data_IF_213609312443
#
_entry.id   IF_213609312443
#
_cell.length_a   1.000
_cell.length_b   1.000
_cell.length_c   1.000
_cell.angle_alpha   90.00
_cell.angle_beta   90.00
_cell.angle_gamma   90.00
#
_symmetry.space_group_name_H-M   'P 1'
#
loop_
_entity.id
_entity.type
_entity.pdbx_description
1 polymer ?
#
# COMPACT_ATOMS: atom_id res chain seq x y z
N UNK A 1 7.98 17.83 10.31
CA UNK A 1 8.28 16.97 9.49
C UNK A 1 6.88 16.43 8.90
N UNK A 2 6.79 16.23 6.95
CA UNK A 2 6.19 16.10 6.35
C UNK A 2 5.29 14.69 6.84
N UNK A 3 3.84 14.11 7.33
CA UNK A 3 3.40 13.55 7.43
C UNK A 3 3.15 12.05 6.59
N UNK A 4 3.36 12.61 5.27
CA UNK A 4 3.70 11.68 4.49
C UNK A 4 4.86 11.82 2.97
N UNK A 5 5.12 10.71 2.66
CA UNK A 5 6.08 11.14 1.00
C UNK A 5 6.06 10.19 0.51
N UNK A 6 5.57 10.88 -1.62
CA UNK A 6 5.06 9.99 -1.91
C UNK A 6 6.15 10.33 -3.60
N UNK A 7 6.53 8.84 -3.94
CA UNK A 7 7.29 9.06 -5.28
C UNK A 7 6.49 8.23 -6.90
N UNK A 8 6.57 9.05 -7.89
CA UNK A 8 6.70 8.04 -8.90
C UNK A 8 7.75 7.99 -9.77
N UNK A 9 8.14 6.60 -9.97
CA UNK A 9 9.15 6.47 -10.93
C UNK A 9 8.88 6.38 -12.80
N UNK A 10 9.68 7.01 -13.21
CA UNK A 10 9.48 7.09 -14.69
C UNK A 10 9.64 5.87 -15.73
N UNK A 11 8.82 5.73 -16.82
CA UNK A 11 9.35 4.28 -17.17
C UNK A 11 10.64 4.35 -17.64
N UNK A 12 11.22 2.56 -17.34
CA UNK A 12 12.91 2.47 -17.90
C UNK A 12 12.93 1.27 -18.96
N UNK A 13 14.24 1.01 -18.87
CA UNK A 13 14.41 0.01 -19.98
C UNK A 13 14.00 -1.11 -19.42
N UNK A 14 13.22 -1.98 -20.03
CA UNK A 14 12.95 -3.71 -19.84
C UNK A 14 14.20 -4.00 -19.57
N UNK A 15 14.27 -4.62 -17.80
CA UNK A 15 15.06 -5.86 -17.83
C UNK A 15 14.37 -7.37 -17.88
N UNK A 16 15.63 -8.32 -18.16
CA UNK A 16 15.37 -9.84 -18.45
C UNK A 16 15.42 -10.28 -17.16
N UNK A 17 14.32 -10.74 -16.80
CA UNK A 17 14.09 -11.81 -15.29
C UNK A 17 15.22 -12.71 -14.98
N UNK A 18 15.52 -13.26 -13.79
CA UNK A 18 16.37 -13.99 -13.62
C UNK A 18 15.60 -15.25 -14.10
N UNK A 19 16.34 -16.31 -14.65
CA UNK A 19 16.18 -17.61 -14.82
C UNK A 19 15.25 -18.39 -14.22
N UNK A 20 15.57 -17.60 -12.81
CA UNK A 20 15.04 -18.23 -11.16
C UNK A 20 13.40 -17.96 -11.43
N UNK A 21 13.13 -16.76 -11.14
CA UNK A 21 11.66 -16.22 -11.35
C UNK A 21 10.79 -16.50 -12.62
N UNK A 22 11.59 -16.86 -14.05
CA UNK A 22 10.60 -17.06 -14.59
C UNK A 22 10.33 -18.62 -14.32
N UNK A 23 11.20 -19.56 -13.99
CA UNK A 23 10.40 -20.55 -13.61
C UNK A 23 10.06 -21.17 -12.71
N UNK A 24 10.11 -20.15 -11.56
CA UNK A 24 9.35 -20.24 -10.08
C UNK A 24 7.97 -20.02 -10.76
N UNK A 25 7.48 -19.17 -11.53
CA UNK A 25 5.91 -18.29 -12.02
C UNK A 25 5.57 -19.87 -12.72
N UNK A 26 6.55 -19.75 -13.96
CA UNK A 26 5.71 -21.45 -14.87
C UNK A 26 5.36 -22.40 -13.95
N UNK A 27 6.10 -22.82 -12.88
CA UNK A 27 5.69 -23.85 -11.68
C UNK A 27 4.62 -23.74 -11.41
N UNK A 28 4.22 -22.38 -10.73
CA UNK A 28 3.24 -21.86 -9.88
C UNK A 28 2.07 -22.06 -10.56
N UNK A 29 1.78 -21.62 -11.96
CA UNK A 29 0.73 -21.70 -12.83
C UNK A 29 0.87 -22.87 -13.37
N UNK A 30 1.37 -23.92 -13.18
CA UNK A 30 1.58 -25.33 -14.12
C UNK A 30 0.65 -25.64 -12.52
N UNK A 31 0.98 -25.81 -11.40
CA UNK A 31 -0.13 -26.07 -10.31
C UNK A 31 -1.25 -25.78 -10.25
N UNK A 32 -1.75 -24.52 -10.60
CA UNK A 32 -3.20 -24.07 -11.00
C UNK A 32 -3.48 -24.80 -12.22
N UNK A 33 -3.30 -25.61 -13.12
CA UNK A 33 -3.66 -25.81 -14.12
C UNK A 33 -3.35 -24.98 -15.47
N UNK A 34 -3.06 -23.87 -15.18
CA UNK A 34 -2.87 -22.79 -15.91
C UNK A 34 -1.58 -22.69 -16.76
N UNK A 35 -1.85 -23.13 -18.09
CA UNK A 35 -0.18 -23.40 -18.83
C UNK A 35 0.85 -22.48 -18.85
N UNK A 36 0.69 -21.20 -18.90
CA UNK A 36 1.73 -20.14 -18.88
C UNK A 36 1.54 -18.99 -18.54
N UNK A 37 1.97 -18.44 -17.63
CA UNK A 37 2.00 -17.12 -17.44
C UNK A 37 1.93 -15.82 -18.69
N UNK A 38 0.89 -14.77 -18.67
CA UNK A 38 0.84 -14.00 -19.91
C UNK A 38 2.25 -13.13 -19.86
N UNK A 39 3.38 -13.59 -20.30
CA UNK A 39 4.58 -13.26 -20.59
C UNK A 39 4.94 -11.05 -20.55
N UNK A 40 3.42 -11.12 -21.43
CA UNK A 40 3.80 -9.32 -21.64
C UNK A 40 3.55 -8.65 -19.95
N UNK A 41 2.55 -9.26 -19.13
CA UNK A 41 2.47 -8.50 -18.28
C UNK A 41 3.30 -8.49 -17.32
N UNK A 42 4.55 -8.86 -17.06
CA UNK A 42 5.77 -8.41 -16.48
C UNK A 42 7.05 -8.71 -16.91
N UNK A 43 7.11 -8.68 -18.64
CA UNK A 43 8.21 -8.33 -19.06
C UNK A 43 7.78 -7.03 -20.18
N UNK A 44 6.36 -6.49 -20.69
CA UNK A 44 6.70 -5.47 -21.73
C UNK A 44 6.21 -4.26 -20.49
N UNK A 45 6.24 -4.04 -19.31
CA UNK A 45 6.57 -3.23 -18.85
C UNK A 45 7.46 -2.54 -17.63
N UNK A 46 7.68 -1.69 -17.57
CA UNK A 46 8.52 -1.15 -15.94
C UNK A 46 8.45 -2.02 -14.95
N UNK A 47 9.89 -2.87 -15.11
CA UNK A 47 10.27 -3.69 -13.84
C UNK A 47 10.97 -3.20 -12.56
N UNK A 48 10.49 -2.24 -11.69
CA UNK A 48 10.81 -1.95 -10.40
C UNK A 48 10.43 -2.76 -9.30
N UNK A 49 11.77 -3.41 -8.77
CA UNK A 49 11.69 -4.27 -7.91
C UNK A 49 11.48 -3.40 -6.78
N UNK A 50 10.54 -3.44 -5.36
CA UNK A 50 10.22 -2.97 -4.41
C UNK A 50 11.21 -2.32 -3.83
N UNK A 51 12.53 -3.47 -3.56
CA UNK A 51 13.82 -2.79 -3.37
C UNK A 51 14.23 -1.10 -4.01
N UNK A 52 14.04 -1.45 -5.85
CA UNK A 52 14.24 -0.27 -5.71
C UNK A 52 13.70 1.32 -5.28
N UNK A 53 11.99 1.14 -5.54
CA UNK A 53 11.24 1.75 -5.26
C UNK A 53 11.19 2.43 -3.71
N UNK A 54 11.56 1.43 -2.82
CA UNK A 54 11.91 1.97 -1.42
C UNK A 54 13.34 3.10 -1.47
N UNK A 55 14.19 2.26 -2.19
CA UNK A 55 15.46 3.06 -2.09
C UNK A 55 15.42 4.65 -2.43
N UNK A 56 14.32 4.85 -3.65
CA UNK A 56 14.32 5.86 -4.41
C UNK A 56 13.09 6.83 -3.60
N UNK A 57 11.93 5.98 -2.37
CA UNK A 57 11.37 6.65 -1.58
C UNK A 57 12.01 7.29 -0.22
N UNK A 58 12.94 6.65 0.29
CA UNK A 58 14.16 7.12 0.84
C UNK A 58 15.30 7.84 0.73
N UNK A 59 15.15 8.04 -0.97
CA UNK A 59 15.99 9.26 -0.94
C UNK A 59 15.31 10.88 -1.03
N UNK A 60 14.23 10.69 -1.08
CA UNK A 60 13.45 11.15 -1.60
C UNK A 60 12.70 12.13 -0.29
N UNK A 61 13.12 11.19 1.03
CA UNK A 61 12.56 11.92 2.53
C UNK A 61 13.35 11.93 3.31
N UNK A 62 13.75 12.62 5.02
CA UNK A 62 14.18 12.25 6.03
C UNK A 62 14.49 11.23 6.26
N UNK A 63 14.89 9.78 5.80
CA UNK A 63 14.35 8.51 6.08
C UNK A 63 14.73 8.44 7.28
N UNK A 64 16.49 8.71 7.48
CA UNK A 64 16.59 8.11 9.08
C UNK A 64 16.49 9.11 10.44
N UNK A 65 15.90 10.12 9.94
CA UNK A 65 15.17 10.85 11.10
C UNK A 65 13.74 9.97 11.58
N UNK A 66 12.86 10.17 10.26
CA UNK A 66 12.07 9.22 10.05
C UNK A 66 12.07 7.74 11.17
N UNK A 67 12.96 6.83 10.80
CA UNK A 67 13.04 5.65 10.62
C UNK A 67 13.33 5.62 12.62
N UNK A 68 14.01 6.83 12.98
CA UNK A 68 14.83 6.61 14.41
C UNK A 68 13.42 6.91 15.73
N UNK A 69 12.36 7.70 14.60
CA UNK A 69 11.46 7.66 15.91
C UNK A 69 10.09 7.10 15.70
N UNK A 70 10.36 5.91 14.76
CA UNK A 70 8.86 5.22 14.65
C UNK A 70 9.58 4.20 15.64
N UNK A 71 8.10 3.29 16.25
CA UNK A 71 8.03 1.88 16.68
C UNK A 71 8.04 0.85 16.04
N UNK A 72 7.20 1.15 14.94
CA UNK A 72 6.62 -0.24 13.98
C UNK A 72 6.95 0.78 12.49
N UNK A 73 7.16 -0.17 12.04
CA UNK A 73 7.22 -0.28 10.35
C UNK A 73 6.01 -1.62 9.54
N UNK A 74 5.54 -1.13 9.23
CA UNK A 74 4.43 -1.81 8.25
C UNK A 74 4.42 -1.80 6.87
N UNK A 75 4.74 -2.64 6.01
CA UNK A 75 4.93 -2.70 4.58
C UNK A 75 3.53 -3.15 4.18
N UNK A 76 2.74 -2.35 2.58
CA UNK A 76 1.55 -3.29 2.09
C UNK A 76 1.85 -3.11 0.69
N UNK A 77 1.67 -4.19 -0.03
CA UNK A 77 1.74 -4.45 -1.22
C UNK A 77 0.55 -5.21 -1.65
N UNK A 78 0.28 -5.42 -3.17
CA UNK A 78 -0.80 -6.05 -3.74
C UNK A 78 -0.27 -7.18 -4.03
N UNK A 79 0.94 -6.91 -4.93
CA UNK A 79 1.11 -7.86 -5.68
C UNK A 79 2.83 -8.87 -4.87
N UNK A 80 2.79 -9.94 -5.47
CA UNK A 80 4.47 -10.42 -5.22
C UNK A 80 4.96 -9.26 -5.76
N UNK A 81 6.65 -9.08 -5.63
CA UNK A 81 7.99 -8.01 -6.17
C UNK A 81 8.27 -8.82 -7.32
N UNK A 82 8.23 -7.91 -8.28
CA UNK A 82 8.78 -8.41 -9.20
C UNK A 82 10.57 -9.01 -9.13
N UNK A 83 10.86 -10.06 -9.47
CA UNK A 83 12.36 -10.68 -9.32
C UNK A 83 13.06 -10.49 -8.12
N UNK A 84 12.15 -10.66 -6.93
CA UNK A 84 12.57 -10.33 -5.68
C UNK A 84 14.27 -11.40 -5.81
N UNK A 85 15.44 -10.61 -5.07
CA UNK A 85 16.67 -11.27 -3.82
C UNK A 85 15.72 -11.94 -2.40
N UNK A 86 14.55 -11.14 -2.35
CA UNK A 86 14.21 -11.51 -0.83
C UNK A 86 13.28 -10.89 -0.22
N UNK A 87 12.50 -11.04 0.75
CA UNK A 87 11.03 -10.36 1.13
C UNK A 87 11.90 -8.79 1.06
N UNK A 88 11.27 -7.97 0.90
CA UNK A 88 11.40 -6.52 0.75
C UNK A 88 11.95 -5.67 2.46
N UNK A 89 11.15 -6.77 3.40
CA UNK A 89 11.46 -6.05 5.00
C UNK A 89 12.46 -6.78 5.05
N UNK A 90 12.78 -7.92 4.51
CA UNK A 90 14.08 -8.38 5.28
C UNK A 90 15.16 -7.28 4.05
N UNK A 91 15.22 -7.42 3.49
CA UNK A 91 15.99 -6.15 2.30
C UNK A 91 15.96 -4.84 3.05
N UNK A 92 15.64 -4.24 3.75
CA UNK A 92 14.79 -2.72 4.27
C UNK A 92 15.74 -3.05 5.68
N UNK A 93 15.34 -3.98 6.29
CA UNK A 93 15.83 -4.20 7.18
C UNK A 93 17.52 -4.30 7.43
N UNK A 94 17.96 -5.33 6.95
CA UNK A 94 19.67 -5.50 6.48
C UNK A 94 20.24 -4.16 5.96
N UNK A 95 19.87 -3.70 5.18
CA UNK A 95 20.12 -2.98 4.27
C UNK A 95 20.76 -1.20 5.09
N UNK A 96 19.43 -1.13 5.90
CA UNK A 96 19.45 0.06 6.92
C UNK A 96 19.26 -0.13 8.27
N UNK A 97 19.95 -1.40 8.75
CA UNK A 97 20.12 -1.76 10.00
C UNK A 97 19.03 -1.53 10.67
N UNK A 98 17.78 -1.88 10.52
CA UNK A 98 16.26 -1.80 11.23
C UNK A 98 16.36 -2.73 12.21
N UNK A 99 16.06 -2.45 13.43
CA UNK A 99 15.91 -3.48 14.44
C UNK A 99 14.08 -3.24 15.24
N UNK A 100 13.92 -2.38 14.68
CA UNK A 100 12.74 -2.11 14.97
C UNK A 100 11.39 -2.94 14.45
N UNK A 101 10.11 -3.44 14.76
CA UNK A 101 9.32 -4.42 14.42
C UNK A 101 8.84 -3.72 13.39
N UNK A 102 9.09 -4.84 12.40
CA UNK A 102 8.63 -4.86 10.85
C UNK A 102 7.87 -5.74 10.44
N UNK A 103 6.67 -5.54 9.84
CA UNK A 103 5.16 -6.44 9.12
C UNK A 103 5.09 -6.06 8.04
N UNK A 104 5.38 -7.31 7.02
CA UNK A 104 5.25 -7.27 5.20
C UNK A 104 3.68 -8.07 5.36
N UNK A 105 2.93 -6.79 4.59
CA UNK A 105 1.51 -7.48 4.22
C UNK A 105 0.87 -7.26 3.02
N UNK A 106 1.08 -8.60 2.27
CA UNK A 106 1.21 -8.84 1.39
C UNK A 106 -0.46 -10.03 1.05
N UNK A 107 -0.66 -10.05 -0.45
CA UNK A 107 -1.65 -11.25 -0.75
C UNK A 107 -3.00 -10.72 -0.39
N UNK A 108 -3.37 -9.34 -0.14
CA UNK A 108 -4.76 -8.88 0.10
C UNK A 108 -5.05 -7.86 -0.86
N UNK A 109 -4.94 -7.85 -2.46
CA UNK A 109 -5.39 -6.90 -3.36
C UNK A 109 -4.77 -5.47 -2.51
N UNK A 110 -5.60 -4.73 -3.26
CA UNK A 110 -6.14 -3.16 -2.34
C UNK A 110 -6.76 -3.17 -1.16
N UNK A 111 -6.84 -4.08 -0.58
CA UNK A 111 -6.90 -4.21 0.89
C UNK A 111 -5.47 -4.44 2.28
N UNK A 112 -4.08 -4.43 1.29
CA UNK A 112 -3.39 -4.67 2.13
C UNK A 112 -3.46 -3.16 2.93
N UNK A 113 -3.39 -1.89 2.53
CA UNK A 113 -3.14 -0.91 3.22
C UNK A 113 -4.16 -0.77 4.22
N UNK A 114 -5.17 -1.16 4.07
CA UNK A 114 -6.25 -1.11 4.93
C UNK A 114 -6.10 -2.33 6.41
N UNK A 115 -5.56 -3.32 6.10
CA UNK A 115 -5.11 -4.16 6.82
C UNK A 115 -3.97 -3.87 7.72
N UNK A 116 -3.13 -3.05 7.18
CA UNK A 116 -1.78 -2.35 7.59
C UNK A 116 -2.47 -1.24 8.90
N UNK A 117 -3.11 -0.60 8.20
CA UNK A 117 -3.58 0.53 9.45
C UNK A 117 -4.46 -0.40 10.57
N UNK A 118 -4.80 -1.52 10.49
CA UNK A 118 -5.82 -2.07 11.61
C UNK A 118 -4.75 -2.57 12.34
N UNK A 119 -2.73 -3.09 11.93
CA UNK A 119 -2.09 -3.83 12.55
C UNK A 119 -1.48 -2.20 13.62
N UNK A 120 -1.29 -1.03 12.77
CA UNK A 120 -0.99 -0.18 13.44
C UNK A 120 -1.80 0.40 14.16
N UNK A 121 -2.67 0.55 14.20
CA UNK A 121 -4.05 0.83 15.09
C UNK A 121 -3.72 0.02 16.98
N UNK A 122 -4.04 -1.28 16.68
CA UNK A 122 -4.04 -2.22 17.36
C UNK A 122 -2.46 -2.38 18.33
N UNK A 123 -1.44 -1.79 17.42
CA UNK A 123 -0.21 -2.03 18.17
C UNK A 123 -0.25 -0.10 18.87
N UNK A 124 -0.54 0.85 18.61
CA UNK A 124 -0.95 1.99 18.87
C UNK A 124 -2.25 1.98 20.49
N UNK A 125 -3.21 0.99 20.18
CA UNK A 125 -4.20 1.30 20.74
C UNK A 125 -3.67 0.24 22.46
N UNK A 126 -2.69 -0.76 21.98
CA UNK A 126 -2.16 -1.72 22.99
C UNK A 126 -0.64 -0.80 23.90
N UNK A 127 -0.63 0.22 23.20
CA UNK A 127 0.69 0.99 24.02
C UNK A 127 2.35 0.01 23.22
N UNK A 128 2.16 -0.31 22.68
CA UNK A 128 2.84 -0.87 21.89
C UNK A 128 4.10 -0.48 20.55
N UNK A 129 3.41 0.76 20.40
CA UNK A 129 3.85 2.09 19.69
C UNK A 129 3.61 3.26 19.63
N UNK A 130 3.86 4.62 19.70
CA UNK A 130 3.89 5.55 19.80
C UNK A 130 3.63 5.94 18.18
N UNK A 131 4.60 6.19 17.79
CA UNK A 131 5.08 6.31 16.34
C UNK A 131 5.13 5.19 14.92
N UNK A 132 4.22 5.39 14.36
CA UNK A 132 4.51 4.02 13.12
C UNK A 132 4.57 4.91 11.49
N UNK A 133 5.02 3.99 11.06
CA UNK A 133 5.57 4.29 9.59
C UNK A 133 4.58 3.21 8.71
N UNK A 134 4.08 3.56 7.55
CA UNK A 134 2.94 2.76 6.68
C UNK A 134 4.08 2.66 5.18
N UNK A 135 4.28 2.10 4.68
CA UNK A 135 4.89 1.74 3.47
C UNK A 135 4.09 0.71 2.25
N UNK A 136 3.85 1.86 1.45
CA UNK A 136 2.88 0.95 0.11
C UNK A 136 3.77 1.27 -1.20
N UNK A 137 3.78 -0.10 -1.77
CA UNK A 137 4.04 0.09 -2.84
C UNK A 137 2.94 -0.57 -4.09
N UNK A 138 3.81 -0.13 -5.08
CA UNK A 138 2.97 -0.83 -6.72
C UNK A 138 4.00 -0.80 -7.59
N UNK A 139 3.82 -1.78 -8.34
CA UNK A 139 4.55 -1.96 -9.19
C UNK A 139 3.58 -2.47 -10.36
N UNK A 140 4.01 -2.22 -12.36
CA UNK A 140 3.43 -1.97 -12.99
C UNK A 140 3.39 -3.93 -13.60
N UNK A 141 4.89 -4.29 -12.99
CA UNK A 141 5.38 -6.02 -13.60
C UNK A 141 4.63 -6.92 -12.71
N UNK A 142 3.91 -7.49 -12.79
CA UNK A 142 2.70 -8.32 -12.33
C UNK A 142 2.56 -9.02 -13.17
N UNK A 143 3.13 -11.03 -12.71
CA UNK A 143 2.96 -12.27 -13.69
C UNK A 143 1.10 -12.30 -13.47
N UNK A 144 0.66 -12.75 -14.66
CA UNK A 144 -0.74 -13.03 -14.44
C UNK A 144 -0.65 -13.98 -15.64
N UNK A 145 -2.14 -14.72 -15.44
CA UNK A 145 -2.65 -15.25 -16.64
C UNK A 145 -2.71 -15.10 -17.80
N UNK A 146 -3.02 -15.87 -19.04
CA UNK A 146 -3.39 -15.11 -20.17
C UNK A 146 -4.48 -15.10 -20.53
N UNK A 147 -5.36 -13.94 -20.31
CA UNK A 147 -6.40 -13.13 -20.57
C UNK A 147 -6.88 -12.79 -19.21
N UNK A 148 -6.05 -12.81 -18.15
CA UNK A 148 -6.67 -11.38 -16.66
C UNK A 148 -7.61 -10.65 -17.09
N UNK A 149 -8.43 -10.53 -16.61
CA UNK A 149 -9.23 -9.01 -16.55
C UNK A 149 -9.31 -8.57 -15.64
N UNK A 150 -8.33 -7.96 -14.92
CA UNK A 150 -8.03 -7.24 -13.78
C UNK A 150 -7.36 -5.72 -14.76
N UNK A 151 -7.23 -4.84 -13.45
CA UNK A 151 -6.72 -3.79 -13.55
C UNK A 151 -5.42 -3.65 -12.71
N UNK A 152 -4.28 -3.65 -13.41
CA UNK A 152 -2.97 -3.30 -12.54
C UNK A 152 -2.82 -1.85 -12.36
N UNK A 153 -1.74 -1.51 -11.39
CA UNK A 153 -1.47 -0.11 -11.10
C UNK A 153 -0.93 0.50 -12.37
N UNK A 154 -1.39 1.69 -12.59
CA UNK A 154 -0.78 2.10 -13.90
C UNK A 154 0.75 2.90 -13.74
N UNK A 155 1.50 2.64 -12.72
CA UNK A 155 2.45 3.41 -12.41
C UNK A 155 3.21 2.26 -11.50
N UNK A 156 4.27 2.68 -11.05
CA UNK A 156 5.20 2.06 -10.33
C UNK A 156 5.49 3.24 -9.28
N UNK A 157 5.39 3.41 -7.93
CA UNK A 157 5.00 3.99 -7.19
C UNK A 157 5.51 3.87 -5.65
N UNK A 158 5.71 4.62 -4.43
CA UNK A 158 5.53 4.08 -3.49
C UNK A 158 5.40 5.30 -2.15
N UNK A 159 4.90 4.86 -1.63
CA UNK A 159 3.91 6.04 -0.46
C UNK A 159 4.73 5.68 1.18
N UNK A 160 5.10 6.78 1.53
CA UNK A 160 5.75 6.71 3.10
C UNK A 160 4.51 7.61 4.25
N UNK A 161 3.38 6.82 4.60
CA UNK A 161 2.46 7.31 5.69
C UNK A 161 3.35 7.13 7.04
N UNK A 162 3.20 7.97 7.85
CA UNK A 162 3.52 8.53 9.62
C UNK A 162 1.65 8.25 10.01
N UNK A 163 2.19 7.51 11.33
CA UNK A 163 0.96 7.52 12.31
C UNK A 163 1.69 7.95 13.82
N UNK A 164 0.81 8.87 14.38
CA UNK A 164 1.34 8.98 15.82
C UNK A 164 -0.03 8.65 16.66
N UNK A 165 0.11 8.28 17.76
CA UNK A 165 -0.80 8.05 18.93
C UNK A 165 -1.51 9.24 19.48
N UNK A 166 -0.33 10.37 19.62
CA UNK A 166 -0.99 11.76 20.00
C UNK A 166 -1.43 12.83 18.98
N UNK A 167 -2.40 13.35 19.11
CA UNK A 167 -3.32 14.12 18.24
C UNK A 167 -2.14 15.55 18.69
N UNK A 168 -1.56 15.92 16.70
CA UNK A 168 -0.46 16.97 16.89
C UNK A 168 -0.82 18.54 16.58
N UNK A 169 -0.90 19.75 16.15
CA UNK A 169 -1.31 20.42 15.64
C UNK A 169 -1.78 20.54 14.36
N UNK A 170 -0.82 19.74 14.05
CA UNK A 170 -0.87 19.89 12.17
C UNK A 170 -1.46 18.81 11.70
N UNK A 171 -2.13 18.20 12.23
CA UNK A 171 -2.67 16.77 12.23
C UNK A 171 -3.79 17.31 11.54
N UNK A 172 -4.09 16.31 9.72
CA UNK A 172 -5.73 16.79 9.52
C UNK A 172 -6.64 15.74 9.53
N UNK A 173 -6.26 14.39 9.31
CA UNK A 173 -6.77 13.63 10.02
C UNK A 173 -6.49 12.50 10.74
N UNK A 174 -7.35 12.23 11.49
CA UNK A 174 -7.27 11.38 13.01
C UNK A 174 -7.88 9.75 12.14
N UNK A 175 -7.47 8.61 12.40
CA UNK A 175 -8.05 7.35 12.00
C UNK A 175 -9.10 6.97 13.17
N UNK A 176 -10.29 7.05 12.98
CA UNK A 176 -11.22 6.11 13.91
C UNK A 176 -11.47 5.40 13.87
N UNK A 177 -11.76 4.59 13.32
CA UNK A 177 -11.74 2.73 12.59
C UNK A 177 -10.88 2.57 11.01
N UNK A 178 -11.01 0.96 11.20
CA UNK A 178 -10.37 0.39 9.86
C UNK A 178 -10.86 -0.74 10.12
N UNK A 179 -12.18 -1.58 9.26
CA UNK A 179 -12.71 -2.66 9.43
C UNK A 179 -12.51 -3.25 7.61
N UNK A 180 -12.22 -4.51 7.71
CA UNK A 180 -12.80 -5.63 6.83
C UNK A 180 -13.58 -6.54 6.91
N UNK A 181 -14.74 -6.41 5.75
CA UNK A 181 -15.76 -6.44 6.40
C UNK A 181 -16.29 -7.78 5.13
N UNK A 182 -17.55 -8.45 5.25
CA UNK A 182 -17.85 -9.05 4.22
C UNK A 182 -18.74 -8.04 3.34
N UNK A 183 -19.04 -8.55 1.56
CA UNK A 183 -19.02 -7.48 0.89
C UNK A 183 -20.88 -7.50 1.33
N UNK A 184 -21.60 -8.41 1.86
CA UNK A 184 -23.14 -9.10 2.15
C UNK A 184 -23.34 -7.67 3.46
N UNK A 185 -22.38 -6.92 4.04
CA UNK A 185 -22.87 -5.99 5.36
C UNK A 185 -22.47 -4.69 5.30
N UNK A 186 -22.42 -4.23 4.43
CA UNK A 186 -22.34 -2.94 4.43
C UNK A 186 -23.30 -2.39 3.57
N UNK A 187 -23.92 -1.35 4.37
CA UNK A 187 -24.37 -0.46 3.98
C UNK A 187 -23.65 0.85 2.96
N UNK A 188 -24.20 1.09 1.70
CA UNK A 188 -23.20 2.24 1.24
C UNK A 188 -24.07 3.60 1.72
N UNK A 189 -23.03 4.32 2.38
CA UNK A 189 -23.24 5.78 3.16
C UNK A 189 -23.11 6.80 1.88
N UNK A 190 -23.87 8.26 1.93
CA UNK A 190 -23.33 8.76 0.99
C UNK A 190 -22.06 10.05 1.09
N UNK A 191 -21.35 9.38 2.35
CA UNK A 191 -19.76 9.95 2.65
C UNK A 191 -18.93 9.11 2.09
N UNK A 192 -18.69 8.34 1.67
CA UNK A 192 -17.48 7.01 1.42
C UNK A 192 -17.10 7.83 -0.09
N UNK A 193 -15.90 8.15 -0.44
CA UNK A 193 -15.03 7.56 -1.38
C UNK A 193 -15.01 6.01 -1.75
N UNK A 194 -15.59 5.96 -2.64
CA UNK A 194 -15.95 4.54 -3.06
C UNK A 194 -14.43 4.07 -4.11
N UNK A 195 -13.80 3.03 -3.84
CA UNK A 195 -12.37 2.64 -4.62
C UNK A 195 -12.72 1.45 -4.96
N UNK A 196 -13.55 1.43 -6.21
CA UNK A 196 -14.36 0.32 -7.22
C UNK A 196 -13.32 -0.36 -8.12
N UNK A 197 -13.48 -1.49 -8.94
CA UNK A 197 -12.89 -1.91 -10.16
C UNK A 197 -12.67 -1.30 -11.05
N UNK A 198 -14.07 -0.56 -11.54
CA UNK A 198 -13.93 0.51 -12.57
C UNK A 198 -12.93 1.86 -12.05
N UNK A 199 -12.58 1.87 -11.07
CA UNK A 199 -11.95 3.32 -11.03
C UNK A 199 -10.51 2.79 -11.26
N UNK A 200 -9.52 3.13 -12.69
CA UNK A 200 -8.34 2.75 -13.15
C UNK A 200 -7.26 2.55 -12.15
N UNK A 201 -7.47 2.73 -10.78
CA UNK A 201 -6.09 2.70 -9.86
C UNK A 201 -6.25 2.22 -9.33
N UNK A 202 -5.90 0.65 -9.54
CA UNK A 202 -5.72 -0.58 -8.13
C UNK A 202 -4.53 0.20 -7.78
N UNK A 203 -4.05 0.69 -6.80
CA UNK A 203 -2.97 0.93 -5.93
C UNK A 203 -2.91 1.60 -4.60
N UNK A 204 -1.75 0.89 -4.15
CA UNK A 204 -1.84 0.80 -2.63
C UNK A 204 -1.38 2.01 -2.36
N UNK A 205 -0.48 2.51 -2.93
CA UNK A 205 0.61 3.81 -2.51
C UNK A 205 -0.48 5.40 -2.83
N UNK A 206 -1.05 5.25 -3.68
CA UNK A 206 -2.27 6.27 -4.35
C UNK A 206 -3.49 6.12 -3.62
N UNK A 207 -3.79 5.05 -2.81
CA UNK A 207 -4.98 4.84 -1.97
C UNK A 207 -5.61 5.90 -1.40
N UNK A 208 -4.52 6.63 -0.74
CA UNK A 208 -4.59 7.67 0.17
C UNK A 208 -4.26 9.22 -0.64
N UNK A 209 -4.27 9.30 -1.77
CA UNK A 209 -3.56 10.37 -2.39
C UNK A 209 -5.30 11.29 -2.43
N UNK A 210 -6.43 10.84 -3.05
CA UNK A 210 -7.62 11.84 -2.95
C UNK A 210 -7.92 12.38 -1.61
N UNK A 211 -7.19 12.33 -0.59
CA UNK A 211 -7.96 12.66 1.16
C UNK A 211 -6.20 13.62 1.68
N UNK A 212 -5.02 13.12 1.17
CA UNK A 212 -4.08 13.67 1.26
C UNK A 212 -3.07 14.97 0.36
N UNK A 213 -4.08 14.43 -0.79
CA UNK A 213 -3.47 15.87 -1.74
C UNK A 213 -4.06 17.12 -1.11
N UNK A 214 -2.85 18.05 -1.28
CA UNK A 214 -3.12 19.55 -0.54
C UNK A 214 -4.05 20.22 -1.60
N UNK A 215 -4.30 20.34 -2.48
CA UNK A 215 -5.35 20.58 -3.25
C UNK A 215 -6.62 20.36 -3.20
N UNK A 216 -6.87 18.78 -2.77
CA UNK A 216 -8.13 18.10 -2.73
C UNK A 216 -9.15 18.80 -1.23
N UNK A 217 -10.23 19.47 -2.20
CA UNK A 217 -11.22 21.03 -1.21
C UNK A 217 -12.46 19.29 -1.09
N UNK A 218 -12.59 18.81 -0.86
CA UNK A 218 -13.35 18.33 0.11
C UNK A 218 -13.53 18.14 1.03
N UNK A 219 -13.82 19.42 1.41
CA UNK A 219 -14.36 19.60 2.74
C UNK A 219 -13.61 18.88 3.79
N UNK A 220 -11.91 19.69 4.40
CA UNK A 220 -11.67 19.40 5.85
C UNK A 220 -12.49 19.57 7.17
N UNK A 221 -13.88 19.74 7.04
CA UNK A 221 -14.94 19.64 7.90
C UNK A 221 -15.55 18.90 7.86
N UNK A 222 -15.41 17.79 7.31
CA UNK A 222 -16.56 16.44 7.27
C UNK A 222 -15.82 15.43 7.62
N UNK A 223 -16.18 14.43 8.21
CA UNK A 223 -15.58 12.77 8.62
C UNK A 223 -15.75 12.16 7.13
N UNK A 224 -14.56 11.02 7.05
CA UNK A 224 -14.49 10.72 5.76
C UNK A 224 -14.74 9.05 5.87
N UNK A 225 -15.94 8.22 4.75
CA UNK A 225 -15.31 7.02 4.86
C UNK A 225 -14.52 6.60 3.52
N UNK A 226 -13.23 5.68 3.68
CA UNK A 226 -12.79 5.37 2.60
C UNK A 226 -13.73 3.84 2.38
N UNK A 227 -14.08 3.70 1.23
CA UNK A 227 -14.12 2.30 0.95
C UNK A 227 -13.74 1.64 -0.06
N UNK A 228 -13.02 0.58 0.20
CA UNK A 228 -12.10 -0.23 -0.83
C UNK A 228 -12.88 -1.53 -0.86
N UNK A 229 -13.40 -1.44 -2.41
CA UNK A 229 -13.84 -2.87 -2.73
C UNK A 229 -13.03 -3.39 -3.32
N UNK A 230 -12.88 -4.91 -3.28
CA UNK A 230 -11.97 -5.47 -4.10
C UNK A 230 -12.86 -6.52 -4.57
N UNK A 231 -12.75 -6.53 -6.16
CA UNK A 231 -13.62 -7.20 -7.30
C UNK A 231 -13.47 -9.25 -6.61
N UNK A 232 -12.33 -9.26 -6.78
CA UNK A 232 -11.35 -10.76 -6.70
C UNK A 232 -11.55 -11.43 -5.11
N UNK A 233 -11.80 -10.43 -3.91
CA UNK A 233 -12.67 -11.06 -2.79
C UNK A 233 -13.96 -10.82 -2.29
N UNK A 234 -14.63 -11.81 -1.64
CA UNK A 234 -16.12 -11.22 -0.96
C UNK A 234 -15.88 -9.78 0.31
N UNK A 235 -14.83 -9.72 0.03
CA UNK A 235 -14.13 -8.74 1.59
C UNK A 235 -14.00 -6.69 0.90
N UNK A 236 -14.50 -6.30 1.69
CA UNK A 236 -14.63 -4.47 1.90
C UNK A 236 -13.36 -4.29 2.69
N UNK A 237 -12.83 -3.12 2.66
CA UNK A 237 -12.30 -2.70 3.57
C UNK A 237 -12.85 -1.14 3.22
N UNK A 238 -12.99 -0.61 5.07
CA UNK A 238 -13.67 0.54 5.27
C UNK A 238 -12.73 1.23 6.47
N UNK A 239 -12.27 2.61 6.08
CA UNK A 239 -11.09 3.50 6.73
C UNK A 239 -11.93 4.60 7.26
N UNK A 240 -12.47 4.95 8.64
CA UNK A 240 -13.18 5.82 8.92
C UNK A 240 -12.30 6.84 8.99
N UNK A 241 -11.98 8.20 8.49
CA UNK A 241 -11.32 9.24 9.11
C UNK A 241 -12.23 10.56 9.73
N UNK A 242 -11.69 11.04 10.46
CA UNK A 242 -12.76 12.31 10.93
C UNK A 242 -11.50 13.31 11.29
N UNK A 243 -11.94 14.94 10.73
CA UNK A 243 -11.75 15.73 10.36
C UNK A 243 -10.29 16.61 11.96
N UNK A 244 -9.18 17.02 12.15
CA UNK A 244 -8.95 16.78 13.15
C UNK A 244 -9.28 18.03 13.96
N UNK A 245 -9.40 19.26 13.46
CA UNK A 245 -10.32 20.43 14.03
C UNK A 245 -11.52 20.29 14.09
N UNK A 246 -12.08 19.37 14.25
CA UNK A 246 -13.45 18.59 14.56
C UNK A 246 -13.25 18.69 15.88
N UNK A 247 -13.53 19.43 16.83
CA UNK A 247 -13.85 19.54 17.65
C UNK A 247 -15.38 20.05 18.23
N UNK A 248 -16.42 19.11 17.74
CA UNK A 248 -17.16 19.69 18.44
C UNK A 248 -17.85 17.95 19.45
N UNK A 249 -17.18 17.92 20.69
CA UNK A 249 -18.13 18.06 21.97
C UNK A 249 -16.98 17.81 23.48
#
# INVERSE_FOLDING_TARGET
>A
MNAHYHIELPFKVIKQPRERFVRYYNDLFALEGIQQPELNSYIQTTQYSYSELGDALFAACPFEQIIAEVDLVVIAYWSHEFDPDGSFGAYFANKYGITIRLFDICDQGILSPISAIKIIQAFIASGKANKAALICFDQMAIPVEKGFIGAFPSKNSAHLLIFEALHRPDTIYQVVDAKLLRSSNVNKTSSAVIISPQTPYYSCSELFMPILHPNCKSNLAANIDLMVIDSESDQVGILSLTAANDKRS
#
